data_IF_942038351053
#
_entry.id   IF_942038351053
#
_cell.length_a   1.000
_cell.length_b   1.000
_cell.length_c   1.000
_cell.angle_alpha   90.00
_cell.angle_beta   90.00
_cell.angle_gamma   90.00
#
_symmetry.space_group_name_H-M   'P 1'
#
loop_
_entity.id
_entity.type
_entity.pdbx_description
1 polymer ?
#
# COMPACT_ATOMS: atom_id res chain seq x y z
N UNK A 1 -22.09 11.94 8.02
CA UNK A 1 -20.71 11.49 7.13
C UNK A 1 -20.29 11.03 8.08
N UNK A 2 -20.09 9.86 8.36
CA UNK A 2 -18.54 9.45 8.90
C UNK A 2 -17.28 9.34 8.60
N UNK A 3 -16.01 9.73 9.23
CA UNK A 3 -14.88 9.81 8.52
C UNK A 3 -13.98 9.19 9.10
N UNK A 4 -12.91 8.73 8.82
CA UNK A 4 -11.77 7.62 9.69
C UNK A 4 -10.50 8.23 9.43
N UNK A 5 -10.40 8.29 10.23
CA UNK A 5 -8.20 9.38 9.84
C UNK A 5 -7.34 8.12 11.04
N UNK A 6 -6.77 7.86 9.83
CA UNK A 6 -6.23 6.34 11.03
C UNK A 6 -4.64 6.80 10.57
N UNK A 7 -3.77 7.00 11.75
CA UNK A 7 -2.36 7.17 11.79
C UNK A 7 -1.74 6.24 12.02
N UNK A 8 -1.10 5.09 11.18
CA UNK A 8 -0.04 4.05 11.73
C UNK A 8 1.46 3.84 11.16
N UNK A 9 2.40 3.71 12.11
CA UNK A 9 3.67 3.34 12.49
C UNK A 9 4.00 2.17 12.25
N UNK A 10 5.03 1.26 11.94
CA UNK A 10 5.64 0.33 11.73
C UNK A 10 6.85 0.12 11.50
N UNK A 11 7.53 -0.67 12.91
CA UNK A 11 8.70 -0.73 13.02
C UNK A 11 9.39 -2.26 12.54
N UNK A 12 9.62 -2.51 11.87
CA UNK A 12 10.00 -4.00 11.05
C UNK A 12 11.47 -4.10 11.82
N UNK A 13 11.88 -4.40 12.93
CA UNK A 13 13.45 -4.72 13.84
C UNK A 13 13.87 -5.68 12.42
N UNK A 14 15.47 -6.03 12.97
CA UNK A 14 16.18 -6.66 12.20
C UNK A 14 15.72 -7.71 12.95
N UNK A 15 15.87 -8.48 11.18
CA UNK A 15 15.23 -10.59 11.35
C UNK A 15 13.48 -10.22 11.22
N UNK A 16 12.98 -9.34 12.26
CA UNK A 16 12.13 -9.51 11.98
C UNK A 16 11.11 -9.71 10.67
N UNK A 17 9.45 -10.21 11.34
CA UNK A 17 8.82 -10.31 9.90
C UNK A 17 7.33 -9.68 10.04
N UNK A 18 6.43 -9.23 9.38
CA UNK A 18 5.25 -8.40 9.71
C UNK A 18 4.29 -9.12 8.28
N UNK A 19 3.45 -9.40 8.56
CA UNK A 19 2.00 -9.45 7.59
C UNK A 19 1.19 -8.61 8.31
N UNK A 20 0.62 -7.68 7.78
CA UNK A 20 -0.14 -6.83 7.81
C UNK A 20 -1.81 -7.06 6.73
N UNK A 21 -2.83 -7.33 6.72
CA UNK A 21 -4.04 -7.74 6.38
C UNK A 21 -4.99 -6.49 6.98
N UNK A 22 -5.84 -5.70 5.85
CA UNK A 22 -6.34 -4.48 6.05
C UNK A 22 -7.84 -4.83 5.13
N UNK A 23 -8.65 -4.94 5.73
CA UNK A 23 -9.66 -5.19 4.78
C UNK A 23 -10.93 -4.13 5.54
N UNK A 24 -11.47 -3.80 4.00
CA UNK A 24 -11.93 -2.17 4.09
C UNK A 24 -13.44 -2.69 3.93
N UNK A 25 -14.46 -2.30 4.46
CA UNK A 25 -15.89 -2.46 4.41
C UNK A 25 -16.20 -1.23 5.52
N UNK A 26 -17.12 -0.09 4.11
CA UNK A 26 -17.34 0.90 4.51
C UNK A 26 -18.95 1.45 3.68
N UNK A 27 -19.57 2.46 4.52
CA UNK A 27 -20.84 2.54 4.19
C UNK A 27 -20.51 3.51 2.68
N UNK A 28 -21.67 4.17 2.05
CA UNK A 28 -21.39 4.77 0.66
C UNK A 28 -20.96 5.99 0.81
N UNK A 29 -21.34 6.90 2.19
CA UNK A 29 -21.22 7.98 2.75
C UNK A 29 -19.58 8.39 2.84
N UNK A 30 -18.45 7.16 3.55
CA UNK A 30 -17.35 7.24 4.18
C UNK A 30 -16.55 7.77 3.46
N UNK A 31 -15.92 8.83 4.20
CA UNK A 31 -14.31 9.46 3.44
C UNK A 31 -13.17 8.64 4.80
N UNK A 32 -12.94 8.19 3.75
CA UNK A 32 -11.39 7.66 4.07
C UNK A 32 -10.05 7.86 4.21
N UNK A 33 -9.19 8.20 5.26
CA UNK A 33 -7.65 8.98 4.35
C UNK A 33 -6.44 8.34 6.36
N UNK A 34 -5.90 7.22 5.54
CA UNK A 34 -4.81 6.48 6.63
C UNK A 34 -3.84 7.32 5.95
N UNK A 35 -2.72 7.31 6.85
CA UNK A 35 -1.66 7.46 6.32
C UNK A 35 -0.54 6.62 7.37
N UNK A 36 -0.14 5.71 6.43
CA UNK A 36 0.91 4.66 6.73
C UNK A 36 2.50 4.69 6.72
N UNK A 37 3.40 4.45 7.38
CA UNK A 37 4.97 4.45 7.22
C UNK A 37 5.08 3.18 8.29
N UNK A 38 6.00 2.93 7.39
CA UNK A 38 7.19 1.61 8.02
C UNK A 38 8.64 1.74 7.61
N UNK A 39 9.40 1.84 8.57
CA UNK A 39 10.60 1.67 8.84
C UNK A 39 11.13 -0.32 8.85
N UNK A 40 11.66 -0.31 7.73
CA UNK A 40 12.29 -1.92 8.00
C UNK A 40 14.05 -1.83 7.83
N UNK A 41 14.43 -2.61 9.20
CA UNK A 41 15.48 -2.75 9.25
C UNK A 41 16.16 -4.00 8.71
N UNK A 42 17.37 -4.65 9.39
CA UNK A 42 18.55 -5.74 8.59
C UNK A 42 17.54 -7.12 8.55
N UNK A 43 17.69 -7.38 6.99
CA UNK A 43 16.53 -8.88 7.19
C UNK A 43 15.60 -8.72 7.22
N UNK A 44 14.89 -7.71 7.33
CA UNK A 44 12.95 -7.55 7.86
C UNK A 44 12.42 -7.42 7.17
N UNK A 45 11.19 -7.99 7.06
CA UNK A 45 10.04 -8.36 5.93
C UNK A 45 8.78 -7.59 6.50
N UNK A 46 8.25 -6.50 5.28
CA UNK A 46 6.59 -6.37 5.34
C UNK A 46 6.00 -6.39 4.55
N UNK A 47 4.92 -7.29 4.75
CA UNK A 47 4.06 -7.76 4.06
C UNK A 47 2.77 -6.89 3.85
N UNK A 48 2.05 -6.27 3.39
CA UNK A 48 0.94 -5.36 3.51
C UNK A 48 -0.23 -5.84 2.17
N UNK A 49 -1.10 -6.31 2.75
CA UNK A 49 -2.14 -6.96 2.03
C UNK A 49 -3.37 -5.76 2.17
N UNK A 50 -3.74 -4.93 1.12
CA UNK A 50 -5.58 -4.18 1.42
C UNK A 50 -6.48 -5.01 0.35
N UNK A 51 -7.59 -4.79 1.06
CA UNK A 51 -8.22 -5.20 0.40
C UNK A 51 -9.73 -4.47 0.48
N UNK A 52 -10.47 -3.94 -0.90
CA UNK A 52 -11.42 -3.01 -0.77
C UNK A 52 -12.65 -3.81 -1.38
N UNK A 53 -13.26 -4.50 -1.02
CA UNK A 53 -14.86 -5.21 -2.02
C UNK A 53 -15.46 -4.53 -1.83
N UNK A 54 -16.10 -3.17 -1.40
CA UNK A 54 -17.32 -2.61 -0.80
C UNK A 54 -17.64 -0.88 -1.58
N UNK A 55 -18.22 -0.58 -1.61
CA UNK A 55 -18.48 0.73 -1.96
C UNK A 55 -17.85 1.78 -0.81
N UNK A 56 -17.33 3.13 -1.05
CA UNK A 56 -16.54 3.94 -0.26
C UNK A 56 -17.00 5.00 -1.22
N UNK A 57 -17.34 6.38 -0.54
CA UNK A 57 -17.38 7.25 -1.37
C UNK A 57 -16.24 8.01 -1.69
N UNK A 58 -15.07 8.11 -0.72
CA UNK A 58 -14.05 8.43 -1.07
C UNK A 58 -12.54 7.60 0.03
N UNK A 59 -11.81 6.89 -0.83
CA UNK A 59 -10.69 7.00 0.10
C UNK A 59 -9.37 6.80 -0.87
N UNK A 60 -8.76 7.62 0.04
CA UNK A 60 -7.16 7.66 -0.52
C UNK A 60 -6.01 7.77 0.88
N UNK A 61 -5.33 6.58 0.00
CA UNK A 61 -3.66 6.26 0.83
C UNK A 61 -2.74 6.32 0.00
N UNK A 62 -1.65 6.30 0.45
CA UNK A 62 -0.26 6.59 0.05
C UNK A 62 1.00 5.83 1.35
N UNK A 63 0.45 4.87 1.94
CA UNK A 63 1.43 4.10 2.26
C UNK A 63 2.90 4.24 2.27
N UNK A 64 3.59 4.73 3.05
CA UNK A 64 5.07 4.45 2.60
C UNK A 64 5.90 3.42 3.27
N UNK A 65 7.21 2.21 2.51
CA UNK A 65 8.01 1.87 2.94
C UNK A 65 9.20 1.97 2.87
N UNK A 66 10.22 1.84 3.84
CA UNK A 66 11.44 2.88 4.26
C UNK A 66 12.10 1.77 4.28
N UNK A 67 12.90 0.83 3.24
CA UNK A 67 13.93 -0.25 3.39
C UNK A 67 15.07 -0.04 3.74
N UNK A 68 15.62 0.42 5.00
CA UNK A 68 16.68 0.85 5.11
C UNK A 68 17.72 -0.22 5.84
N UNK A 69 17.16 -1.20 5.74
CA UNK A 69 18.34 -2.36 6.62
C UNK A 69 18.79 -3.23 5.27
N UNK A 70 20.44 -3.59 5.40
CA UNK A 70 20.28 -4.32 4.62
C UNK A 70 19.76 -5.80 4.26
N UNK A 71 19.15 -6.09 2.84
CA UNK A 71 18.56 -7.23 2.46
C UNK A 71 17.10 -6.65 2.73
N UNK A 72 16.37 -6.18 3.52
CA UNK A 72 15.16 -5.84 3.80
C UNK A 72 14.15 -6.20 2.59
N UNK A 73 13.28 -6.06 3.12
CA UNK A 73 11.91 -6.64 2.16
C UNK A 73 10.44 -6.18 2.32
N UNK A 74 10.21 -5.37 1.00
CA UNK A 74 8.76 -5.54 1.13
C UNK A 74 7.98 -5.85 0.07
N UNK A 75 6.66 -5.94 0.42
CA UNK A 75 5.68 -6.21 -0.70
C UNK A 75 4.49 -5.68 -0.42
N UNK A 76 3.47 -4.54 -0.94
CA UNK A 76 2.44 -4.07 -0.89
C UNK A 76 1.72 -4.47 -1.98
N UNK A 77 0.43 -5.73 -1.62
CA UNK A 77 -0.51 -6.31 -2.23
C UNK A 77 -1.91 -5.08 -2.04
N UNK A 78 -2.16 -5.09 -3.44
CA UNK A 78 -3.97 -4.37 -3.00
C UNK A 78 -4.93 -4.98 -4.29
N UNK A 79 -6.22 -5.60 -3.53
CA UNK A 79 -7.04 -5.58 -4.56
C UNK A 79 -8.45 -5.03 -4.23
N UNK A 80 -8.71 -4.07 -5.05
CA UNK A 80 -10.02 -3.23 -5.13
C UNK A 80 -10.87 -3.50 -5.80
N UNK A 81 -11.96 -3.02 -5.85
CA UNK A 81 -13.65 -2.94 -6.38
C UNK A 81 -14.20 -1.68 -6.29
N UNK A 82 -14.42 -0.92 -6.96
CA UNK A 82 -15.03 0.45 -6.93
C UNK A 82 -16.47 0.42 -7.85
N UNK A 83 -17.36 0.38 -6.92
CA UNK A 83 -18.80 0.94 -7.91
C UNK A 83 -19.52 2.18 -7.05
N UNK A 84 -20.73 2.04 -7.47
CA UNK A 84 -21.38 3.48 -6.99
C UNK A 84 -20.77 4.69 -6.98
N UNK A 85 -20.20 5.14 -8.20
CA UNK A 85 -19.24 6.43 -7.89
C UNK A 85 -18.40 6.60 -6.68
N UNK A 86 -17.91 5.35 -6.37
CA UNK A 86 -16.47 5.37 -5.37
C UNK A 86 -15.46 5.90 -6.57
N UNK A 87 -14.88 6.99 -5.48
CA UNK A 87 -13.59 7.36 -5.71
C UNK A 87 -12.64 6.73 -4.60
N UNK A 88 -11.37 6.16 -5.99
CA UNK A 88 -10.66 5.46 -4.56
C UNK A 88 -9.33 5.83 -5.27
N UNK A 89 -8.46 6.72 -4.37
CA UNK A 89 -6.99 7.10 -4.78
C UNK A 89 -6.22 6.35 -3.70
N UNK A 90 -5.84 5.19 -4.34
CA UNK A 90 -4.49 4.46 -3.76
C UNK A 90 -3.35 3.91 -4.30
N UNK A 91 -2.75 3.98 -3.30
CA UNK A 91 -1.27 3.62 -3.87
C UNK A 91 -0.07 2.78 -2.64
N UNK A 92 0.92 2.91 -3.19
CA UNK A 92 1.93 2.91 -2.49
C UNK A 92 3.65 2.77 -2.78
N UNK A 93 4.38 3.75 -2.18
CA UNK A 93 5.75 3.97 -2.08
C UNK A 93 6.54 3.49 -1.55
N UNK A 94 7.86 2.32 -2.51
CA UNK A 94 9.04 1.83 -1.45
C UNK A 94 10.57 2.88 -1.92
N UNK A 95 10.73 2.60 -0.76
CA UNK A 95 12.74 3.03 -0.96
C UNK A 95 13.50 1.97 -0.20
N UNK A 96 14.25 2.30 -1.24
CA UNK A 96 15.29 1.20 -1.53
C UNK A 96 17.05 1.80 -1.16
N UNK A 97 16.82 1.70 0.16
CA UNK A 97 18.17 2.29 0.65
C UNK A 97 19.04 2.00 1.16
N UNK A 98 18.55 0.09 2.24
CA UNK A 98 19.23 -1.03 2.61
C UNK A 98 20.06 -1.45 0.89
N UNK A 99 21.48 -1.92 1.30
CA UNK A 99 21.93 -2.48 0.34
C UNK A 99 21.39 -3.99 0.46
N UNK A 100 21.03 -4.76 -0.93
CA UNK A 100 20.32 -5.60 -1.32
C UNK A 100 19.10 -5.92 -1.13
N UNK A 101 18.41 -4.54 -0.76
CA UNK A 101 16.82 -4.94 -0.37
C UNK A 101 16.02 -4.61 -1.70
N UNK A 102 14.70 -5.43 -1.60
CA UNK A 102 13.19 -5.40 -2.46
C UNK A 102 12.32 -4.94 -1.94
N UNK A 103 11.69 -4.44 -3.33
CA UNK A 103 10.55 -3.85 -3.15
C UNK A 103 9.42 -4.73 -4.00
N UNK A 104 7.93 -4.93 -3.72
CA UNK A 104 7.14 -5.23 -5.10
C UNK A 104 6.21 -4.21 -4.18
N UNK A 105 5.46 -4.06 -5.40
CA UNK A 105 3.88 -3.60 -5.64
C UNK A 105 3.09 -3.57 -6.38
N UNK A 106 2.20 -5.00 -6.24
CA UNK A 106 1.09 -5.17 -6.92
C UNK A 106 -0.41 -4.97 -7.06
N UNK A 107 -1.09 -4.36 -7.80
CA UNK A 107 -2.48 -4.13 -7.46
C UNK A 107 -3.35 -4.32 -8.48
N UNK A 108 -4.43 -5.41 -8.11
CA UNK A 108 -5.39 -5.32 -9.54
C UNK A 108 -6.75 -4.64 -8.78
N UNK A 109 -7.35 -4.21 -9.83
CA UNK A 109 -8.62 -3.19 -9.95
C UNK A 109 -9.56 -3.79 -10.86
N UNK A 110 -11.02 -3.58 -10.30
CA UNK A 110 -12.04 -3.39 -10.93
C UNK A 110 -13.08 -2.08 -10.68
N UNK A 111 -13.28 -1.14 -11.83
CA UNK A 111 -14.06 -0.37 -11.96
C UNK A 111 -15.69 -0.42 -12.34
N UNK A 112 -16.51 0.03 -11.85
CA UNK A 112 -17.68 -0.26 -12.34
C UNK A 112 -18.54 1.13 -12.45
N UNK A 113 -19.51 1.08 -13.25
CA UNK A 113 -20.38 2.70 -13.23
C UNK A 113 -19.81 3.85 -13.57
N UNK A 114 -20.07 4.65 -12.76
CA UNK A 114 -19.63 6.26 -12.64
C UNK A 114 -18.21 6.05 -11.68
N UNK A 115 -17.81 4.89 -11.04
CA UNK A 115 -16.28 4.97 -10.17
C UNK A 115 -15.13 5.12 -10.94
N UNK A 116 -14.25 5.43 -10.11
CA UNK A 116 -12.31 5.77 -10.23
C UNK A 116 -11.81 5.16 -9.73
N UNK A 117 -11.01 4.42 -10.32
CA UNK A 117 -9.80 3.78 -9.54
C UNK A 117 -8.35 4.51 -9.83
N UNK A 118 -7.61 5.28 -9.31
CA UNK A 118 -6.67 5.51 -9.14
C UNK A 118 -5.19 4.93 -8.76
N UNK A 119 -4.66 4.02 -9.57
CA UNK A 119 -3.84 3.26 -9.00
C UNK A 119 -2.11 4.00 -8.50
N UNK A 120 -1.86 4.33 -7.91
CA UNK A 120 -0.49 4.76 -7.56
C UNK A 120 0.75 3.68 -7.46
N UNK A 121 1.61 4.13 -7.67
CA UNK A 121 3.21 3.39 -6.98
C UNK A 121 4.38 4.18 -7.36
N UNK A 122 5.31 4.18 -6.60
CA UNK A 122 6.73 4.64 -6.52
C UNK A 122 7.45 3.83 -5.85
N UNK A 123 8.73 3.87 -6.72
CA UNK A 123 9.93 2.82 -5.86
C UNK A 123 10.62 3.86 -6.23
N UNK A 124 11.57 4.14 -5.37
CA UNK A 124 12.92 4.93 -4.87
C UNK A 124 13.96 4.21 -4.82
N UNK A 125 15.09 3.71 -5.42
CA UNK A 125 16.54 3.06 -5.83
C UNK A 125 17.59 4.24 -5.21
N UNK A 126 17.92 4.42 -4.14
CA UNK A 126 19.24 5.04 -3.84
C UNK A 126 20.30 4.48 -3.41
N UNK A 127 21.02 3.16 -3.77
CA UNK A 127 21.76 2.02 -3.03
C UNK A 127 21.64 0.80 -3.53
N UNK A 128 22.93 0.37 -4.30
CA UNK A 128 22.74 -0.91 -5.14
C UNK A 128 23.50 -1.95 -4.35
N UNK A 129 23.02 -3.72 -4.97
CA UNK A 129 22.30 -3.69 -5.69
C UNK A 129 20.55 -4.04 -5.02
N UNK A 130 19.64 -3.12 -5.56
CA UNK A 130 18.46 -3.40 -5.54
C UNK A 130 17.56 -3.64 -5.96
N UNK A 131 16.52 -4.25 -5.86
CA UNK A 131 15.43 -4.94 -7.29
C UNK A 131 14.09 -3.75 -6.76
N UNK A 132 12.97 -3.68 -7.52
CA UNK A 132 12.01 -2.97 -7.48
C UNK A 132 11.25 -3.43 -8.44
N UNK A 133 9.92 -4.15 -8.54
CA UNK A 133 9.11 -4.36 -9.38
C UNK A 133 7.55 -3.63 -9.14
N UNK A 134 6.82 -3.34 -9.81
CA UNK A 134 5.42 -2.50 -9.67
C UNK A 134 4.71 -2.88 -10.99
N UNK A 135 3.79 -3.71 -10.55
CA UNK A 135 2.40 -3.98 -11.45
C UNK A 135 0.84 -3.70 -11.26
N UNK A 136 0.63 -3.45 -12.17
CA UNK A 136 -1.10 -2.30 -11.69
C UNK A 136 -1.82 -3.42 -13.37
N UNK A 137 -2.87 -4.20 -12.66
CA UNK A 137 -4.06 -4.00 -13.36
C UNK A 137 -5.11 -3.80 -13.42
N UNK A 138 -5.74 -3.35 -14.22
CA UNK A 138 -7.42 -2.41 -13.98
C UNK A 138 -8.09 -3.15 -15.11
N UNK A 139 -9.56 -3.60 -14.63
CA UNK A 139 -10.80 -3.88 -15.57
C UNK A 139 -11.52 -2.59 -15.47
#
# INVERSE_FOLDING_TARGET
SGQHIGISEFFIKKDAKLNFTMIHNWNESAKVRPRSAAIIEDNGTFISNYIALKPVKDIQMYPAALCRGKNSKVRFNSILYASQGSLMDIGSRVELSGRGSKGEIVSRAIAKESSKIIARGMLLGDNSPVKGHLECKGI
#
